data_IF_577321140320
#
_entry.id   IF_577321140320
#
_cell.length_a   1.000
_cell.length_b   1.000
_cell.length_c   1.000
_cell.angle_alpha   90.00
_cell.angle_beta   90.00
_cell.angle_gamma   90.00
#
_symmetry.space_group_name_H-M   'P 1'
#
loop_
_entity.id
_entity.type
_entity.pdbx_description
1 polymer ?
#
# COMPACT_ATOMS: atom_id res chain seq x y z
N UNK A 1 -15.23 -32.88 9.10
CA UNK A 1 -15.12 -32.00 8.89
C UNK A 1 -16.26 -32.17 7.46
N UNK A 2 -15.95 -32.16 6.23
CA UNK A 2 -16.89 -32.37 5.27
C UNK A 2 -18.29 -33.11 5.46
N UNK A 3 -18.34 -34.43 5.37
CA UNK A 3 -19.03 -34.88 6.16
C UNK A 3 -19.97 -34.46 6.91
N UNK A 4 -19.46 -33.79 7.97
CA UNK A 4 -20.36 -32.91 9.40
C UNK A 4 -20.82 -31.75 8.65
N UNK A 5 -20.55 -31.10 7.91
CA UNK A 5 -21.18 -29.73 6.93
C UNK A 5 -22.16 -30.37 6.32
N UNK A 6 -22.06 -31.76 5.27
CA UNK A 6 -23.10 -32.31 4.87
C UNK A 6 -24.28 -32.85 5.72
N UNK A 7 -24.40 -33.27 6.64
CA UNK A 7 -25.22 -33.63 7.65
C UNK A 7 -25.40 -32.96 8.33
N UNK A 8 -25.33 -31.29 8.28
CA UNK A 8 -25.49 -30.24 9.26
C UNK A 8 -26.33 -29.50 8.18
N UNK A 9 -26.75 -29.58 6.64
CA UNK A 9 -27.28 -29.03 5.63
C UNK A 9 -28.53 -29.00 5.91
N UNK A 10 -29.31 -29.23 7.25
CA UNK A 10 -30.57 -29.16 7.68
C UNK A 10 -30.52 -28.07 8.08
N UNK A 11 -31.40 -27.05 8.73
CA UNK A 11 -31.97 -25.60 9.32
C UNK A 11 -31.30 -25.21 10.58
N UNK A 12 -30.11 -26.17 11.42
CA UNK A 12 -30.06 -26.12 12.61
C UNK A 12 -28.16 -25.69 13.00
N UNK A 13 -27.40 -25.76 11.83
CA UNK A 13 -26.15 -25.51 11.72
C UNK A 13 -25.46 -24.35 10.90
N UNK A 14 -25.30 -23.50 11.28
CA UNK A 14 -24.67 -22.55 10.15
C UNK A 14 -22.94 -22.40 9.44
N UNK A 15 -22.56 -22.42 8.85
CA UNK A 15 -21.41 -22.53 8.05
C UNK A 15 -19.98 -21.48 9.40
N UNK A 16 -20.68 -20.54 9.80
CA UNK A 16 -19.86 -20.14 10.32
C UNK A 16 -20.18 -20.19 12.09
N UNK A 17 -21.12 -20.44 12.70
CA UNK A 17 -20.99 -21.50 13.84
C UNK A 17 -19.88 -22.62 13.99
N UNK A 18 -19.38 -23.13 12.66
CA UNK A 18 -18.82 -24.18 12.70
C UNK A 18 -17.35 -23.76 12.55
N UNK A 19 -17.03 -22.57 11.84
CA UNK A 19 -16.00 -21.91 11.37
C UNK A 19 -15.45 -21.24 12.65
N UNK A 20 -16.23 -20.46 13.89
CA UNK A 20 -16.39 -20.13 14.80
C UNK A 20 -15.80 -21.44 15.87
N UNK A 21 -16.54 -22.58 16.02
CA UNK A 21 -16.33 -23.46 16.88
C UNK A 21 -14.79 -24.20 16.48
N UNK A 22 -13.99 -23.84 15.13
CA UNK A 22 -13.08 -24.33 14.90
C UNK A 22 -12.00 -23.38 15.56
N UNK A 23 -12.26 -22.02 15.13
CA UNK A 23 -11.48 -21.19 15.82
C UNK A 23 -10.98 -21.27 17.29
N UNK A 24 -12.35 -21.08 17.99
CA UNK A 24 -12.55 -21.19 19.15
C UNK A 24 -11.89 -21.88 20.57
N UNK A 25 -12.13 -23.29 19.90
CA UNK A 25 -12.04 -24.42 20.74
C UNK A 25 -11.26 -25.44 20.05
N UNK A 26 -10.76 -25.20 19.28
CA UNK A 26 -9.50 -26.06 18.45
C UNK A 26 -8.11 -25.80 18.65
N UNK A 27 -7.17 -26.79 18.94
CA UNK A 27 -6.06 -26.67 19.10
C UNK A 27 -5.28 -25.66 17.45
N UNK A 28 -4.68 -24.97 17.55
CA UNK A 28 -3.73 -24.72 16.20
C UNK A 28 -2.55 -25.03 16.10
N UNK A 29 -2.44 -25.75 15.52
CA UNK A 29 -1.19 -26.49 15.03
C UNK A 29 -0.22 -25.56 13.75
N UNK A 30 0.67 -26.39 13.60
CA UNK A 30 1.85 -25.63 12.75
C UNK A 30 1.19 -25.73 11.34
N UNK A 31 0.90 -26.47 10.79
CA UNK A 31 0.34 -26.35 9.69
C UNK A 31 -1.59 -26.14 9.87
N UNK A 32 -1.94 -25.08 8.86
CA UNK A 32 -2.85 -24.90 8.72
C UNK A 32 -3.71 -24.88 7.21
N UNK A 33 -4.77 -25.03 7.20
CA UNK A 33 -5.49 -24.27 6.42
C UNK A 33 -6.96 -23.78 6.69
N UNK A 34 -7.20 -23.04 5.25
CA UNK A 34 -8.56 -21.84 5.45
C UNK A 34 -9.55 -22.23 4.63
N UNK A 35 -10.86 -22.23 4.43
CA UNK A 35 -11.41 -22.44 3.27
C UNK A 35 -12.34 -21.21 3.15
N UNK A 36 -12.38 -20.50 2.36
CA UNK A 36 -13.34 -19.53 2.15
C UNK A 36 -14.84 -19.26 1.06
N UNK A 37 -15.29 -19.58 1.62
CA UNK A 37 -17.00 -19.47 0.53
C UNK A 37 -18.49 -18.98 1.38
N UNK A 38 -18.86 -18.46 0.11
CA UNK A 38 -20.17 -17.37 0.23
C UNK A 38 -21.53 -18.81 0.72
N UNK A 39 -21.52 -19.31 -0.07
CA UNK A 39 -22.17 -20.70 0.07
C UNK A 39 -21.70 -21.85 0.94
N UNK A 40 -22.87 -22.60 1.23
CA UNK A 40 -22.19 -24.13 1.80
C UNK A 40 -21.58 -25.05 0.98
N UNK A 41 -21.98 -24.79 -0.08
CA UNK A 41 -21.49 -26.12 -0.98
C UNK A 41 -19.83 -25.52 -1.36
N UNK A 42 -19.88 -24.08 -1.40
CA UNK A 42 -18.11 -23.77 -1.87
C UNK A 42 -17.40 -24.21 -0.60
N UNK A 43 -17.85 -24.04 0.65
CA UNK A 43 -17.13 -24.09 1.82
C UNK A 43 -16.80 -26.20 1.61
N UNK A 44 -18.02 -26.35 1.10
CA UNK A 44 -17.95 -28.35 1.01
C UNK A 44 -16.80 -28.55 -0.33
N UNK A 45 -16.72 -27.73 -1.30
CA UNK A 45 -16.29 -28.47 -2.47
C UNK A 45 -14.52 -27.63 -1.79
N UNK A 46 -14.04 -27.28 -1.12
CA UNK A 46 -12.71 -26.33 -0.43
C UNK A 46 -12.37 -27.11 0.73
N UNK A 47 -13.48 -28.23 1.10
CA UNK A 47 -12.84 -29.17 2.49
C UNK A 47 -12.62 -30.77 1.68
N UNK A 48 -13.49 -30.68 0.76
CA UNK A 48 -12.88 -31.93 -0.26
C UNK A 48 -11.86 -31.84 -0.88
N UNK A 49 -11.21 -30.38 -1.53
CA UNK A 49 -9.85 -30.48 -2.03
C UNK A 49 -9.20 -30.45 -0.60
N UNK A 50 -9.04 -30.25 0.14
CA UNK A 50 -8.53 -30.23 1.11
C UNK A 50 -8.48 -31.97 1.33
N UNK A 51 -8.94 -32.74 1.86
CA UNK A 51 -9.69 -33.69 2.29
C UNK A 51 -8.36 -34.54 1.23
N UNK A 52 -8.71 -34.80 0.16
CA UNK A 52 -7.51 -35.26 -1.24
C UNK A 52 -6.09 -35.23 -1.18
N UNK A 53 -5.86 -34.22 -0.28
CA UNK A 53 -4.26 -33.79 -0.54
C UNK A 53 -4.27 -32.66 -2.01
N UNK A 54 -5.12 -32.69 -2.81
CA UNK A 54 -5.36 -31.44 -3.78
C UNK A 54 -4.78 -30.30 -3.06
N UNK A 55 -4.00 -29.53 -4.37
CA UNK A 55 -3.32 -27.95 -4.49
C UNK A 55 -4.56 -27.02 -4.13
N UNK A 56 -4.41 -26.14 -3.80
CA UNK A 56 -5.00 -24.64 -3.28
C UNK A 56 -5.52 -24.45 -4.51
N UNK A 57 -6.81 -24.40 -4.63
CA UNK A 57 -7.88 -23.62 -5.43
C UNK A 57 -8.36 -22.36 -5.00
N UNK A 58 -8.75 -21.90 -5.94
CA UNK A 58 -9.61 -20.09 -5.27
C UNK A 58 -10.98 -20.99 -4.47
N UNK A 59 -10.09 -20.26 -3.00
CA UNK A 59 -11.38 -20.30 -2.03
C UNK A 59 -10.42 -21.36 -1.04
N UNK A 60 -9.30 -21.67 -1.12
CA UNK A 60 -8.34 -22.58 -0.20
C UNK A 60 -6.78 -22.13 0.12
N UNK A 61 -6.58 -21.70 0.87
CA UNK A 61 -5.35 -21.37 1.69
C UNK A 61 -4.58 -22.65 2.94
N UNK A 62 -3.62 -22.50 2.36
CA UNK A 62 -3.05 -23.59 3.46
C UNK A 62 -1.10 -22.94 3.82
N UNK A 63 -0.88 -23.30 4.25
CA UNK A 63 0.23 -22.39 5.15
C UNK A 63 0.81 -23.31 6.03
N UNK A 64 2.29 -23.27 6.64
CA UNK A 64 2.58 -23.38 8.24
C UNK A 64 3.16 -22.17 8.09
N UNK A 65 3.43 -22.48 10.16
CA UNK A 65 3.65 -21.34 10.79
C UNK A 65 5.13 -21.12 10.42
N UNK A 66 5.36 -19.81 10.05
CA UNK A 66 7.06 -19.70 9.33
C UNK A 66 7.46 -19.21 11.06
N UNK A 67 8.83 -19.07 11.11
CA UNK A 67 9.50 -18.63 12.22
C UNK A 67 9.23 -17.44 12.41
N UNK A 68 9.50 -16.39 13.18
CA UNK A 68 9.95 -15.10 13.14
C UNK A 68 8.22 -13.99 12.72
N UNK A 69 6.60 -14.87 12.86
CA UNK A 69 5.70 -14.12 12.00
C UNK A 69 5.06 -13.61 12.99
N UNK A 70 5.34 -13.54 14.10
CA UNK A 70 5.03 -12.48 15.82
C UNK A 70 4.90 -10.94 15.59
N UNK A 71 6.10 -10.48 14.12
CA UNK A 71 6.41 -9.23 14.08
C UNK A 71 5.69 -8.84 12.26
N UNK A 72 4.74 -8.11 12.73
CA UNK A 72 4.23 -7.95 11.35
C UNK A 72 4.47 -6.35 10.73
N UNK A 73 5.45 -6.49 9.07
CA UNK A 73 5.34 -5.11 8.80
C UNK A 73 3.80 -5.21 8.26
N UNK A 74 3.33 -3.79 8.65
CA UNK A 74 2.27 -3.35 7.78
C UNK A 74 3.02 -2.31 6.46
N UNK A 75 2.72 -2.70 4.96
CA UNK A 75 3.30 -1.90 3.85
C UNK A 75 1.96 -1.00 2.81
N UNK A 76 2.13 0.15 3.34
CA UNK A 76 1.55 1.12 2.39
C UNK A 76 1.69 1.50 1.25
N UNK A 77 1.70 1.11 0.34
CA UNK A 77 1.78 1.50 -1.48
C UNK A 77 1.71 2.76 -1.45
N UNK A 78 2.28 3.32 -2.60
CA UNK A 78 1.88 4.91 -3.09
C UNK A 78 0.45 4.90 -4.37
N UNK A 79 0.88 5.50 -5.49
CA UNK A 79 0.07 5.68 -5.99
C UNK A 79 -0.11 3.96 -6.86
N UNK A 80 -1.22 3.44 -7.75
CA UNK A 80 -1.36 2.38 -8.20
C UNK A 80 -2.13 1.49 -8.10
N UNK A 81 -2.12 1.31 -6.46
CA UNK A 81 -3.06 0.28 -6.01
C UNK A 81 -4.71 0.62 -6.86
N UNK A 82 -4.93 1.52 -6.64
CA UNK A 82 -6.69 2.30 -6.85
C UNK A 82 -7.12 1.43 -8.26
N UNK A 83 -8.81 1.56 -8.04
CA UNK A 83 -9.27 1.16 -9.11
C UNK A 83 -10.76 1.13 -8.82
N UNK A 84 -11.65 1.79 -9.53
CA UNK A 84 -13.55 1.86 -9.52
C UNK A 84 -13.80 1.28 -8.69
N UNK A 85 -14.32 2.08 -7.79
CA UNK A 85 -15.11 0.78 -6.38
C UNK A 85 -14.34 0.40 -5.53
N UNK A 86 -13.08 0.32 -5.29
CA UNK A 86 -12.48 0.09 -4.01
C UNK A 86 -12.98 0.25 -2.78
N UNK A 87 -12.97 -0.63 -1.99
CA UNK A 87 -13.29 -0.23 -0.69
C UNK A 87 -14.73 -0.06 -0.47
N UNK A 88 -15.99 -0.32 -1.42
CA UNK A 88 -17.25 -0.19 -1.48
C UNK A 88 -17.79 -1.23 -0.90
N UNK A 89 -17.68 -2.42 -1.33
CA UNK A 89 -18.23 -3.55 -0.56
C UNK A 89 -18.01 -3.41 1.24
N UNK A 90 -16.69 -3.74 1.37
CA UNK A 90 -16.40 -3.36 2.79
C UNK A 90 -16.93 -2.30 3.36
N UNK A 91 -17.08 -1.15 2.67
CA UNK A 91 -17.86 -0.11 3.59
C UNK A 91 -19.20 -0.45 3.58
N UNK A 92 -20.00 -0.84 2.87
CA UNK A 92 -21.22 -1.74 2.88
C UNK A 92 -21.36 -2.57 4.25
N UNK A 93 -20.76 -3.63 3.90
CA UNK A 93 -20.59 -4.73 4.67
C UNK A 93 -19.86 -5.16 6.06
N UNK A 94 -18.34 -4.02 6.31
CA UNK A 94 -18.10 -3.59 7.67
C UNK A 94 -18.07 -2.70 8.57
N UNK A 95 -18.87 -3.04 9.65
CA UNK A 95 -18.76 -1.40 10.37
C UNK A 95 -17.31 -1.45 10.66
N UNK A 96 -16.26 -1.49 11.16
CA UNK A 96 -14.62 -1.17 11.19
C UNK A 96 -14.83 -0.31 10.20
N UNK A 97 -14.41 -1.00 8.81
CA UNK A 97 -13.83 0.09 7.60
C UNK A 97 -15.13 0.65 7.75
N UNK A 98 -16.16 1.17 7.43
CA UNK A 98 -17.27 2.40 7.57
C UNK A 98 -16.97 3.20 8.37
N UNK A 99 -16.58 2.47 9.55
CA UNK A 99 -16.60 3.92 10.92
C UNK A 99 -15.12 4.77 10.30
N UNK A 100 -14.08 3.90 10.01
CA UNK A 100 -13.21 4.65 9.52
C UNK A 100 -13.07 5.11 8.52
N UNK A 101 -13.73 5.06 7.41
CA UNK A 101 -14.10 5.77 5.96
C UNK A 101 -14.98 7.25 6.29
N UNK A 102 -15.80 7.11 6.99
CA UNK A 102 -16.57 8.31 7.70
C UNK A 102 -15.74 8.79 8.22
N UNK A 103 -14.95 8.70 9.27
CA UNK A 103 -13.87 9.79 9.72
C UNK A 103 -13.02 10.16 9.21
N UNK A 104 -12.16 9.37 7.75
CA UNK A 104 -11.41 9.64 7.14
C UNK A 104 -12.13 11.32 5.93
N UNK A 105 -13.28 10.79 5.88
CA UNK A 105 -14.21 11.88 4.88
C UNK A 105 -14.35 12.76 5.75
N UNK A 106 -14.68 13.04 6.92
CA UNK A 106 -14.87 14.16 7.75
C UNK A 106 -13.63 14.66 7.73
N UNK A 107 -12.33 14.15 8.06
CA UNK A 107 -11.32 14.84 8.23
C UNK A 107 -10.56 15.84 6.93
N UNK A 108 -10.87 14.67 5.51
CA UNK A 108 -10.76 15.28 4.54
C UNK A 108 -12.06 16.79 4.16
N UNK A 109 -13.14 16.79 4.79
CA UNK A 109 -14.08 17.75 4.24
C UNK A 109 -13.31 19.13 4.04
N UNK A 110 -12.49 19.38 5.19
CA UNK A 110 -12.02 21.13 4.87
C UNK A 110 -11.22 21.21 4.06
N UNK A 111 -10.81 20.34 3.22
CA UNK A 111 -9.25 20.09 2.44
C UNK A 111 -10.25 20.23 0.77
N UNK A 112 -10.72 19.74 0.57
CA UNK A 112 -11.51 19.25 -0.62
C UNK A 112 -12.86 19.37 -1.12
N UNK A 113 -13.02 19.61 -2.42
CA UNK A 113 -14.17 19.89 -2.58
C UNK A 113 -15.24 19.33 -3.38
N UNK A 114 -14.95 17.85 -2.85
CA UNK A 114 -15.84 16.96 -3.53
C UNK A 114 -16.06 15.65 -1.84
N UNK A 115 -16.92 14.63 -2.08
CA UNK A 115 -17.37 14.04 -1.21
C UNK A 115 -16.45 12.60 -1.37
N UNK A 116 -16.30 11.95 -0.34
CA UNK A 116 -15.34 10.44 -0.27
C UNK A 116 -16.29 9.42 -0.65
N UNK A 117 -17.43 9.85 -0.05
CA UNK A 117 -18.40 8.63 -0.11
C UNK A 117 -18.99 8.18 -1.58
N UNK A 118 -19.09 9.76 -1.85
CA UNK A 118 -19.98 9.72 -3.49
C UNK A 118 -18.94 9.10 -3.85
N UNK A 119 -17.35 9.77 -4.30
CA UNK A 119 -16.66 9.33 -5.30
C UNK A 119 -16.52 7.33 -5.50
N UNK A 120 -16.56 6.94 -4.02
CA UNK A 120 -16.10 5.67 -3.88
C UNK A 120 -17.19 4.80 -4.75
N UNK A 121 -18.08 5.35 -4.18
CA UNK A 121 -19.76 4.66 -4.52
C UNK A 121 -20.21 5.38 -5.60
N UNK A 122 -19.72 6.15 -6.60
CA UNK A 122 -20.35 6.54 -7.76
C UNK A 122 -19.85 6.70 -8.76
N UNK A 123 -19.06 5.55 -8.71
CA UNK A 123 -17.79 4.81 -10.00
C UNK A 123 -17.22 5.77 -11.02
N UNK A 124 -17.08 6.87 -10.46
CA UNK A 124 -16.41 7.46 -11.71
C UNK A 124 -14.88 6.96 -11.62
N UNK A 125 -14.45 7.23 -12.89
CA UNK A 125 -12.64 7.11 -12.92
C UNK A 125 -11.90 8.24 -11.61
N UNK A 126 -10.98 7.09 -11.18
CA UNK A 126 -9.93 8.02 -10.47
C UNK A 126 -8.68 8.20 -11.29
N UNK A 127 -8.60 9.61 -11.51
CA UNK A 127 -7.83 10.25 -12.67
C UNK A 127 -6.85 11.54 -11.59
N UNK A 128 -7.51 12.41 -11.59
CA UNK A 128 -6.88 13.37 -10.79
C UNK A 128 -6.28 12.97 -9.64
N UNK A 129 -4.54 13.49 -9.37
CA UNK A 129 -4.05 13.24 -8.13
C UNK A 129 -4.56 13.44 -6.97
N UNK A 130 -5.29 14.56 -6.81
CA UNK A 130 -5.97 15.15 -5.89
C UNK A 130 -7.19 14.61 -5.22
N UNK A 131 -7.75 13.80 -6.23
CA UNK A 131 -8.59 12.89 -5.54
C UNK A 131 -8.18 11.32 -5.65
N UNK A 132 -7.60 10.82 -5.99
CA UNK A 132 -6.85 9.93 -6.33
C UNK A 132 -5.98 9.41 -4.97
N UNK A 133 -5.18 10.12 -4.48
CA UNK A 133 -4.44 10.24 -3.50
C UNK A 133 -5.01 10.06 -1.81
N UNK A 134 -6.00 10.78 -1.74
CA UNK A 134 -6.61 10.58 -0.11
C UNK A 134 -7.73 9.77 -0.57
N UNK A 135 -8.45 9.55 -1.83
CA UNK A 135 -9.09 8.07 -1.35
C UNK A 135 -8.19 7.37 -1.27
N UNK A 136 -6.64 6.71 -1.78
CA UNK A 136 -5.94 5.43 -1.53
C UNK A 136 -5.71 5.72 -0.25
N UNK A 137 -5.33 6.99 0.22
CA UNK A 137 -5.15 7.29 1.56
C UNK A 137 -6.04 6.89 2.81
N UNK A 138 -7.07 7.09 2.54
CA UNK A 138 -8.35 6.83 3.49
C UNK A 138 -8.78 5.54 3.52
N UNK A 139 -8.96 4.61 2.25
CA UNK A 139 -8.73 3.30 1.91
C UNK A 139 -7.76 2.49 2.85
N UNK A 140 -6.50 2.61 2.79
CA UNK A 140 -5.88 2.31 3.59
C UNK A 140 -5.74 2.22 4.77
N UNK A 141 -5.35 3.67 5.49
CA UNK A 141 -5.69 3.54 6.84
C UNK A 141 -7.10 3.26 7.07
N UNK A 142 -7.72 2.62 6.65
CA UNK A 142 -9.67 2.14 6.94
C UNK A 142 -9.32 0.49 6.89
N UNK A 143 -8.56 0.29 5.89
CA UNK A 143 -8.07 -1.24 5.88
C UNK A 143 -7.08 -1.89 7.41
N UNK A 144 -6.35 -0.94 7.43
CA UNK A 144 -5.49 -1.18 8.57
C UNK A 144 -6.34 -1.00 9.88
N UNK A 145 -7.39 -0.64 9.84
CA UNK A 145 -8.64 -0.50 11.08
C UNK A 145 -9.01 -2.45 11.40
N UNK A 146 -9.15 -2.42 9.64
CA UNK A 146 -9.86 -4.02 9.81
C UNK A 146 -8.79 -5.19 10.23
N UNK A 147 -7.58 -4.90 9.55
CA UNK A 147 -6.50 -5.83 9.87
C UNK A 147 -6.13 -5.84 11.71
N UNK A 148 -6.25 -4.71 12.17
CA UNK A 148 -5.95 -4.55 13.80
C UNK A 148 -7.48 -5.42 14.48
N UNK A 149 -8.44 -4.80 13.57
CA UNK A 149 -10.12 -5.89 14.39
C UNK A 149 -9.92 -6.67 14.17
N UNK A 150 -9.18 -7.93 13.00
CA UNK A 150 -9.03 -9.04 13.11
C UNK A 150 -7.82 -9.02 13.52
N UNK A 151 -7.34 -8.86 14.89
CA UNK A 151 -5.65 -9.48 15.70
C UNK A 151 -4.85 -9.14 15.06
N UNK A 152 -4.65 -8.50 13.96
CA UNK A 152 -3.31 -8.76 13.00
C UNK A 152 -2.98 -6.97 13.44
N UNK A 153 -2.16 -6.88 14.27
CA UNK A 153 -1.62 -5.49 14.54
C UNK A 153 0.03 -5.31 14.33
N UNK A 154 0.52 -4.32 13.52
CA UNK A 154 1.95 -3.95 13.18
C UNK A 154 2.46 -3.74 14.43
N UNK A 155 4.35 -4.78 14.18
CA UNK A 155 4.93 -4.25 14.78
C UNK A 155 5.85 -3.09 14.25
N UNK A 156 5.78 -2.54 13.29
CA UNK A 156 6.21 -1.64 12.42
C UNK A 156 5.48 -1.30 10.95
N UNK A 157 5.88 0.24 10.85
CA UNK A 157 4.71 0.48 9.53
C UNK A 157 6.02 0.98 8.38
N UNK A 158 5.87 0.43 7.10
CA UNK A 158 6.39 1.64 6.06
C UNK A 158 5.59 1.94 4.92
N UNK A 159 6.14 3.08 4.73
CA UNK A 159 5.35 3.24 3.08
C UNK A 159 6.41 4.01 1.97
N UNK A 160 5.51 3.55 0.63
CA UNK A 160 6.39 3.75 -0.24
C UNK A 160 5.69 5.34 -0.77
N UNK A 161 6.30 6.62 -0.68
CA UNK A 161 5.86 7.55 -1.27
C UNK A 161 4.76 7.97 -0.22
N UNK A 162 3.46 8.28 -1.04
CA UNK A 162 2.14 9.08 -0.44
C UNK A 162 2.15 7.96 1.13
N UNK A 163 2.16 6.62 0.38
CA UNK A 163 2.17 5.63 1.23
C UNK A 163 2.43 5.48 3.14
N UNK A 164 3.25 6.28 3.13
CA UNK A 164 3.93 7.01 4.31
C UNK A 164 2.83 7.87 4.57
N UNK A 165 2.00 8.55 4.24
CA UNK A 165 1.20 9.99 5.26
C UNK A 165 -0.07 8.44 5.69
N UNK A 166 -0.42 7.52 5.09
CA UNK A 166 -1.19 6.88 5.97
C UNK A 166 -0.36 5.66 6.93
N UNK A 167 0.76 5.14 6.66
CA UNK A 167 1.58 4.78 7.48
C UNK A 167 1.82 5.38 8.66
N UNK A 168 2.01 6.87 8.72
CA UNK A 168 2.51 8.05 9.84
C UNK A 168 1.03 8.44 10.89
N UNK A 169 -0.38 7.93 10.19
CA UNK A 169 -1.81 8.22 10.47
C UNK A 169 -2.04 6.91 11.74
N UNK A 170 -1.50 5.47 10.77
CA UNK A 170 -1.84 4.36 11.58
C UNK A 170 -0.60 3.83 12.68
N UNK A 171 0.65 5.04 12.59
CA UNK A 171 1.66 4.61 13.79
C UNK A 171 1.34 5.46 14.74
N UNK A 172 0.40 6.51 14.87
CA UNK A 172 -0.04 7.43 15.51
C UNK A 172 1.03 8.44 15.69
N UNK A 173 1.51 8.65 14.41
CA UNK A 173 2.55 10.13 14.24
C UNK A 173 1.75 11.29 13.95
N UNK A 174 0.53 11.16 12.80
CA UNK A 174 0.07 11.85 12.57
C UNK A 174 -1.55 11.90 13.50
N UNK A 175 -2.57 13.28 13.76
CA UNK A 175 -3.57 12.66 13.86
C UNK A 175 -4.18 12.75 12.94
N UNK A 176 -5.59 12.03 12.73
CA UNK A 176 -6.50 12.01 11.45
C UNK A 176 -6.36 13.20 10.65
N UNK A 177 -6.57 13.78 11.04
CA UNK A 177 -6.87 15.24 10.46
C UNK A 177 -5.49 16.11 10.09
N UNK A 178 -4.28 16.03 10.32
CA UNK A 178 -3.10 16.18 9.75
C UNK A 178 -2.86 15.01 8.62
N UNK A 179 -3.36 14.20 8.89
CA UNK A 179 -2.85 13.14 7.61
C UNK A 179 -3.62 13.60 6.59
N UNK A 180 -4.87 13.79 6.71
CA UNK A 180 -6.41 14.08 6.08
C UNK A 180 -5.36 15.63 4.82
N UNK A 181 -5.25 16.49 5.93
CA UNK A 181 -4.57 17.96 5.68
C UNK A 181 -3.45 17.53 4.77
N UNK A 182 -2.36 16.81 4.94
CA UNK A 182 -0.76 16.28 4.06
C UNK A 182 -1.27 15.57 2.95
N UNK A 183 -2.37 14.57 3.04
CA UNK A 183 -2.08 13.90 1.69
C UNK A 183 -3.58 14.90 0.66
N UNK A 184 -4.49 16.00 0.99
CA UNK A 184 -5.47 16.93 -0.09
C UNK A 184 -4.32 17.69 0.02
N UNK A 185 -4.07 18.47 0.57
CA UNK A 185 -2.87 20.02 0.05
C UNK A 185 -1.86 19.25 -0.62
N UNK A 186 -1.07 18.10 -0.37
CA UNK A 186 0.19 17.56 -1.20
C UNK A 186 -0.27 17.29 -2.64
N UNK A 187 -1.53 16.69 -2.64
CA UNK A 187 -2.01 16.28 -3.60
C UNK A 187 -2.61 17.18 -4.57
N UNK A 188 -3.19 18.12 -3.94
CA UNK A 188 -3.15 19.89 -4.75
C UNK A 188 -2.26 20.35 -5.45
N UNK A 189 -1.50 20.71 -4.73
CA UNK A 189 -0.07 21.23 -5.08
C UNK A 189 0.51 20.53 -5.81
N UNK A 190 0.36 19.13 -6.29
CA UNK A 190 1.18 18.39 -7.41
C UNK A 190 0.31 18.73 -8.90
N UNK A 191 -0.59 19.44 -9.05
CA UNK A 191 -1.41 19.73 -10.19
C UNK A 191 -1.17 20.77 -10.92
N UNK A 192 -0.22 21.78 -10.05
CA UNK A 192 0.67 23.10 -10.46
C UNK A 192 1.70 22.22 -11.45
N UNK A 193 2.33 21.27 -10.90
CA UNK A 193 3.63 20.72 -11.96
C UNK A 193 2.90 19.40 -12.89
N UNK A 194 1.93 19.55 -13.30
CA UNK A 194 0.92 18.05 -14.16
C UNK A 194 1.20 18.85 -15.34
N UNK A 195 1.64 17.72 -16.30
CA UNK A 195 1.68 17.70 -17.68
C UNK A 195 2.84 18.31 -18.09
N UNK A 196 4.07 18.38 -17.29
CA UNK A 196 5.17 18.98 -17.75
C UNK A 196 6.48 17.98 -17.31
N UNK A 197 6.15 16.56 -17.25
CA UNK A 197 6.75 15.53 -16.34
C UNK A 197 5.92 14.28 -16.74
N UNK A 198 6.63 13.33 -16.19
CA UNK A 198 6.04 11.67 -16.22
C UNK A 198 7.19 11.22 -14.74
N UNK A 199 6.65 9.60 -15.14
CA UNK A 199 7.15 8.74 -14.49
C UNK A 199 7.18 7.29 -15.32
N UNK A 200 7.95 6.77 -15.32
CA UNK A 200 8.45 5.31 -16.07
C UNK A 200 9.32 4.31 -15.08
N UNK A 201 8.70 3.00 -15.58
CA UNK A 201 9.44 1.86 -14.40
C UNK A 201 10.11 1.01 -15.59
N UNK A 202 11.26 1.15 -14.85
CA UNK A 202 12.29 0.04 -15.60
C UNK A 202 12.93 -1.06 -14.67
N UNK A 203 12.50 -2.40 -15.42
CA UNK A 203 13.07 -3.46 -14.86
C UNK A 203 14.63 -3.95 -14.85
N UNK A 204 15.27 -3.25 -14.31
CA UNK A 204 16.62 -3.17 -14.61
C UNK A 204 17.07 -3.05 -13.00
N UNK A 205 18.52 -3.45 -11.99
CA UNK A 205 19.16 -2.96 -11.17
C UNK A 205 19.50 -1.14 -11.05
N UNK A 206 19.35 -0.56 -10.04
CA UNK A 206 19.22 0.51 -9.78
C UNK A 206 21.10 1.06 -10.33
N UNK A 207 22.41 0.24 -10.27
CA UNK A 207 23.79 0.47 -11.17
C UNK A 207 23.18 0.68 -12.58
N UNK A 208 22.37 -0.19 -13.09
CA UNK A 208 22.03 -0.16 -14.42
C UNK A 208 21.53 1.08 -14.63
N UNK A 209 20.39 0.94 -14.23
CA UNK A 209 19.50 2.51 -14.23
C UNK A 209 20.43 3.91 -14.33
N UNK A 210 20.87 3.92 -13.28
CA UNK A 210 21.96 4.85 -13.04
C UNK A 210 23.01 5.05 -14.86
N UNK A 211 23.38 4.33 -14.80
CA UNK A 211 24.79 4.30 -16.33
C UNK A 211 23.79 4.46 -17.30
N UNK A 212 22.32 3.99 -17.67
CA UNK A 212 21.65 4.34 -18.55
C UNK A 212 21.04 5.71 -18.82
N UNK A 213 21.01 6.28 -17.33
CA UNK A 213 20.05 7.53 -17.55
C UNK A 213 21.49 8.72 -18.14
N UNK A 214 23.01 8.03 -17.73
CA UNK A 214 23.80 9.23 -17.77
C UNK A 214 23.94 10.30 -19.57
N UNK A 215 22.96 9.39 -20.61
CA UNK A 215 22.46 9.92 -21.70
C UNK A 215 21.35 11.45 -21.47
N UNK A 216 20.42 11.31 -20.21
CA UNK A 216 19.79 12.00 -19.80
C UNK A 216 20.10 12.86 -18.92
N UNK A 217 20.85 12.84 -18.09
CA UNK A 217 21.27 14.23 -17.06
C UNK A 217 21.07 15.37 -17.27
N UNK A 218 19.95 15.50 -15.90
CA UNK A 218 19.47 16.54 -15.54
C UNK A 218 18.26 16.68 -16.20
N UNK A 219 17.80 15.70 -16.86
CA UNK A 219 16.43 15.56 -17.47
C UNK A 219 15.39 14.65 -17.01
N UNK A 220 16.33 13.47 -16.64
CA UNK A 220 15.39 12.23 -15.89
C UNK A 220 16.32 11.83 -14.21
N UNK A 221 16.01 11.64 -13.18
CA UNK A 221 15.94 11.17 -12.29
C UNK A 221 15.96 9.52 -11.90
N UNK A 222 16.26 8.49 -10.64
CA UNK A 222 15.96 8.10 -10.32
C UNK A 222 14.69 8.42 -9.13
N UNK A 223 13.60 8.22 -9.47
CA UNK A 223 12.58 8.61 -8.59
C UNK A 223 11.85 7.53 -7.19
N UNK A 224 12.61 5.93 -7.27
CA UNK A 224 11.98 5.21 -6.63
C UNK A 224 13.24 3.89 -7.13
N UNK A 225 13.35 3.74 -6.06
CA UNK A 225 14.21 1.66 -5.72
C UNK A 225 13.28 1.02 -5.02
N UNK A 226 12.61 0.18 -5.86
CA UNK A 226 11.55 -0.73 -5.36
C UNK A 226 11.85 -2.46 -5.00
N UNK A 227 12.84 -2.47 -5.64
CA UNK A 227 13.86 -4.23 -5.58
C UNK A 227 15.11 -4.03 -6.45
N UNK A 228 16.01 -5.40 -6.60
CA UNK A 228 17.14 -5.69 -7.23
C UNK A 228 17.04 -5.47 -8.45
N UNK A 229 15.89 -5.77 -8.93
CA UNK A 229 15.46 -5.62 -10.64
C UNK A 229 13.74 -4.38 -10.84
N UNK A 230 13.67 -3.60 -10.01
CA UNK A 230 12.52 -2.49 -10.14
C UNK A 230 12.70 -1.19 -9.38
N UNK A 231 13.32 -0.50 -10.73
CA UNK A 231 13.45 0.94 -10.65
C UNK A 231 12.64 2.19 -10.83
N UNK A 232 11.84 3.11 -10.73
CA UNK A 232 11.40 3.78 -11.53
C UNK A 232 12.03 5.54 -11.17
N UNK A 233 11.96 5.84 -12.46
CA UNK A 233 12.31 7.28 -13.36
C UNK A 233 11.45 8.33 -13.60
N UNK A 234 11.64 9.47 -13.35
CA UNK A 234 10.86 10.21 -13.10
C UNK A 234 11.59 11.77 -13.83
N UNK A 235 10.72 12.18 -14.62
CA UNK A 235 11.64 14.03 -15.46
C UNK A 235 10.68 14.29 -15.95
N UNK A 236 11.43 15.04 -17.37
CA UNK A 236 10.86 15.68 -18.60
C UNK A 236 10.35 14.79 -19.46
N UNK A 237 8.92 15.31 -19.76
CA UNK A 237 8.05 14.30 -20.82
C UNK A 237 8.67 13.90 -22.20
N UNK A 238 9.37 15.20 -22.68
CA UNK A 238 10.16 14.20 -23.93
C UNK A 238 11.45 13.69 -23.94
N UNK A 239 12.00 13.41 -22.95
CA UNK A 239 13.02 12.85 -21.84
C UNK A 239 12.98 11.09 -21.55
N UNK A 240 11.78 11.49 -20.97
CA UNK A 240 10.88 9.61 -20.81
C UNK A 240 10.38 9.31 -22.03
N UNK A 241 10.30 10.11 -23.42
CA UNK A 241 9.65 9.79 -24.76
C UNK A 241 11.13 9.14 -25.35
N UNK A 242 12.39 9.93 -25.45
CA UNK A 242 13.26 9.58 -25.65
C UNK A 242 13.76 7.94 -24.92
N UNK A 243 13.69 8.11 -23.61
CA UNK A 243 14.27 6.93 -22.83
C UNK A 243 13.35 5.77 -23.23
N UNK A 244 11.95 5.91 -23.36
CA UNK A 244 11.04 5.06 -24.00
C UNK A 244 11.51 4.16 -25.21
N UNK A 245 12.02 5.17 -26.38
CA UNK A 245 12.12 4.56 -27.72
C UNK A 245 13.95 3.88 -27.50
N UNK A 246 14.39 4.28 -26.30
CA UNK A 246 15.61 3.77 -26.29
C UNK A 246 15.55 2.38 -25.19
N UNK A 247 14.72 2.18 -24.65
CA UNK A 247 14.14 0.99 -24.34
C UNK A 247 13.95 0.17 -25.22
N UNK A 248 12.29 0.19 -25.61
CA UNK A 248 12.27 -0.37 -26.59
C UNK A 248 13.16 -1.06 -27.70
N UNK A 249 14.15 -0.15 -28.42
CA UNK A 249 15.28 -0.63 -29.31
C UNK A 249 16.22 -1.50 -28.59
N UNK A 250 16.30 -1.55 -27.37
CA UNK A 250 17.19 -2.68 -26.51
C UNK A 250 16.57 -3.39 -25.81
N UNK A 251 15.57 -3.50 -25.77
CA UNK A 251 14.71 -5.16 -25.54
C UNK A 251 14.48 -5.17 -23.84
N UNK A 252 14.32 -3.48 -23.40
CA UNK A 252 14.31 -3.29 -21.88
C UNK A 252 12.56 -3.01 -21.94
N UNK A 253 11.83 -4.21 -20.99
CA UNK A 253 10.80 -3.63 -21.12
C UNK A 253 9.95 -2.44 -19.80
N UNK A 254 10.72 -1.55 -20.22
CA UNK A 254 9.80 -0.10 -19.56
C UNK A 254 8.42 0.06 -19.29
N UNK A 255 8.22 0.96 -18.57
CA UNK A 255 6.49 1.14 -18.65
C UNK A 255 6.13 2.41 -17.93
N UNK A 256 5.55 3.17 -19.08
CA UNK A 256 4.59 4.42 -18.15
C UNK A 256 3.73 4.18 -16.91
N UNK A 257 4.35 4.77 -16.16
CA UNK A 257 3.61 5.18 -15.01
C UNK A 257 2.37 6.28 -15.10
N UNK A 258 1.01 5.76 -15.23
CA UNK A 258 -0.15 6.45 -15.32
C UNK A 258 -0.76 7.53 -14.86
N UNK A 259 0.96 8.92 -14.59
CA UNK A 259 0.78 9.98 -14.34
C UNK A 259 1.17 10.69 -15.20
N UNK A 260 1.26 12.38 -14.89
CA UNK A 260 1.64 13.24 -15.79
C UNK A 260 2.35 14.17 -15.00
N UNK A 261 3.44 13.92 -14.05
CA UNK A 261 3.87 14.88 -13.12
C UNK A 261 5.26 13.92 -12.51
N UNK A 262 5.96 14.50 -12.41
CA UNK A 262 7.45 14.28 -11.83
C UNK A 262 7.78 14.10 -11.10
N UNK A 263 7.22 13.44 -9.83
CA UNK A 263 7.80 13.05 -8.31
C UNK A 263 9.02 12.85 -7.82
N UNK A 264 9.84 13.14 -7.02
CA UNK A 264 10.94 12.42 -6.42
C UNK A 264 11.87 13.06 -7.18
N UNK A 265 11.88 14.13 -8.06
CA UNK A 265 12.78 15.13 -8.97
C UNK A 265 12.46 16.43 -8.33
N UNK A 266 13.57 16.85 -9.70
CA UNK A 266 13.50 18.84 -8.92
C UNK A 266 12.39 19.33 -9.18
N UNK A 267 11.60 18.61 -10.51
CA UNK A 267 10.06 19.34 -10.58
C UNK A 267 9.10 19.85 -9.23
N UNK A 268 9.75 19.15 -8.23
CA UNK A 268 8.72 19.48 -6.55
C UNK A 268 9.37 20.41 -5.85
N UNK A 269 10.49 21.39 -6.89
CA UNK A 269 11.14 22.66 -5.96
C UNK A 269 10.26 23.57 -6.21
N UNK A 270 9.49 23.47 -7.41
CA UNK A 270 8.50 24.34 -7.72
C UNK A 270 7.21 24.88 -7.12
N UNK A 271 7.02 24.10 -6.45
CA UNK A 271 5.75 23.68 -5.40
C UNK A 271 6.30 23.98 -4.44
N UNK A 272 7.62 23.84 -3.58
CA UNK A 272 8.37 24.00 -2.14
C UNK A 272 7.60 24.74 -1.43
N UNK A 273 7.70 26.39 -1.83
CA UNK A 273 6.88 27.36 -1.03
C UNK A 273 5.54 27.32 -1.09
N UNK A 274 4.62 26.59 -1.73
CA UNK A 274 3.49 25.99 -1.18
C UNK A 274 3.03 25.18 -0.49
N UNK A 275 4.02 24.38 -0.52
CA UNK A 275 4.19 23.19 0.27
C UNK A 275 4.34 23.62 1.84
N UNK A 276 4.98 24.29 1.64
CA UNK A 276 5.75 25.01 3.06
C UNK A 276 4.59 25.85 3.57
N UNK A 277 3.69 26.16 3.06
CA UNK A 277 2.68 27.30 3.15
C UNK A 277 1.63 26.36 3.72
N UNK A 278 0.88 25.39 3.41
CA UNK A 278 -0.07 25.05 3.69
C UNK A 278 0.06 23.64 4.51
N UNK A 279 1.34 23.28 4.52
CA UNK A 279 1.57 22.20 5.33
C UNK A 279 1.95 23.02 6.76
N UNK A 280 2.51 24.17 6.76
CA UNK A 280 2.80 24.88 8.54
C UNK A 280 2.53 24.35 9.99
N UNK A 281 0.76 23.99 9.72
CA UNK A 281 0.11 23.62 10.62
C UNK A 281 -0.15 22.17 10.97
N UNK A 282 0.29 21.49 9.88
CA UNK A 282 0.95 19.78 10.81
C UNK A 282 1.63 19.98 11.80
N UNK A 283 0.78 19.18 12.88
CA UNK A 283 1.58 19.22 14.47
C UNK A 283 1.99 17.51 14.59
N UNK A 284 3.10 16.87 14.13
CA UNK A 284 3.64 15.84 14.34
C UNK A 284 3.61 15.16 16.24
N UNK A 285 3.56 14.16 15.84
CA UNK A 285 3.63 13.51 17.30
C UNK A 285 4.54 11.91 17.76
N UNK A 286 5.07 11.91 18.45
CA UNK A 286 6.08 10.44 19.19
C UNK A 286 4.31 9.16 18.73
N UNK A 287 4.90 8.92 17.62
CA UNK A 287 3.56 7.13 17.49
C UNK A 287 3.83 6.27 18.50
N UNK A 288 3.16 5.37 18.73
CA UNK A 288 2.96 3.83 19.03
C UNK A 288 3.56 2.91 18.60
N UNK A 289 3.37 2.79 17.36
CA UNK A 289 4.22 2.07 16.50
C UNK A 289 5.64 2.56 15.65
N UNK A 290 6.50 1.84 15.68
CA UNK A 290 7.59 2.80 15.16
C UNK A 290 7.76 2.85 13.19
N UNK A 291 8.13 3.56 13.06
CA UNK A 291 8.04 3.98 11.44
C UNK A 291 8.91 4.37 10.65
N UNK A 292 9.09 3.17 9.77
CA UNK A 292 10.73 2.97 8.81
C UNK A 292 10.17 4.19 7.59
N UNK A 293 10.94 5.26 7.65
CA UNK A 293 10.94 6.11 6.27
C UNK A 293 11.72 5.42 5.30
N UNK A 294 11.40 5.59 4.26
CA UNK A 294 11.90 5.38 2.75
C UNK A 294 12.26 6.99 2.11
N UNK A 295 12.02 7.36 3.12
CA UNK A 295 12.79 9.25 2.89
C UNK A 295 14.35 9.02 3.15
N UNK A 296 14.38 8.66 4.67
CA UNK A 296 15.57 8.21 4.91
C UNK A 296 16.25 6.96 5.03
N UNK A 297 15.30 5.92 4.92
CA UNK A 297 15.94 4.58 4.98
C UNK A 297 16.47 4.06 6.96
N UNK A 298 15.50 4.49 7.50
CA UNK A 298 15.70 3.78 9.15
C UNK A 298 14.56 3.83 9.44
N UNK A 299 14.62 3.91 10.91
CA UNK A 299 13.33 3.88 11.88
C UNK A 299 13.50 5.77 12.40
N UNK A 300 12.50 6.08 12.29
CA UNK A 300 13.00 7.64 12.71
C UNK A 300 11.65 7.85 13.69
N UNK A 301 12.01 8.81 14.58
CA UNK A 301 10.90 9.88 15.46
C UNK A 301 9.72 10.00 14.76
N UNK A 302 8.60 9.72 14.62
CA UNK A 302 7.37 10.37 13.75
C UNK A 302 6.97 11.66 14.53
N UNK A 303 7.50 12.07 15.54
CA UNK A 303 7.74 13.65 16.01
C UNK A 303 8.24 14.49 14.75
N UNK A 304 9.61 14.35 14.12
CA UNK A 304 9.92 14.98 13.09
C UNK A 304 9.10 14.95 11.80
N UNK A 305 7.78 14.04 11.39
CA UNK A 305 7.04 14.36 10.17
C UNK A 305 6.37 15.78 10.29
N UNK A 306 7.17 16.33 10.36
CA UNK A 306 6.78 17.93 9.80
C UNK A 306 6.22 18.78 8.43
N UNK A 307 5.58 19.83 8.02
CA UNK A 307 5.57 20.06 6.93
C UNK A 307 7.04 19.69 6.17
N UNK A 308 8.06 20.05 6.57
CA UNK A 308 9.60 19.80 5.72
C UNK A 308 9.49 18.51 5.54
N UNK A 309 9.33 17.58 6.21
CA UNK A 309 9.32 16.30 6.08
C UNK A 309 8.67 15.66 4.69
N UNK A 310 7.23 15.91 4.65
CA UNK A 310 6.38 16.12 3.65
C UNK A 310 6.66 16.54 2.59
N UNK A 311 7.57 17.98 2.28
CA UNK A 311 8.39 17.75 1.23
C UNK A 311 9.56 16.73 0.64
N UNK A 312 10.13 16.82 1.55
CA UNK A 312 11.46 15.79 1.42
C UNK A 312 10.89 14.42 0.73
N UNK A 313 9.58 13.98 1.59
CA UNK A 313 9.38 12.72 1.04
C UNK A 313 8.53 12.99 -0.18
N UNK A 314 8.04 13.78 -1.04
CA UNK A 314 7.65 14.37 -2.30
C UNK A 314 8.72 14.89 -3.28
N UNK A 315 10.39 15.03 -2.57
CA UNK A 315 10.61 15.34 -3.85
C UNK A 315 12.24 14.30 -3.49
N UNK A 316 12.67 13.75 -2.32
CA UNK A 316 13.61 12.74 -2.73
C UNK A 316 13.61 11.33 -3.48
N UNK A 317 14.28 10.74 -3.81
CA UNK A 317 13.95 9.17 -4.03
C UNK A 317 13.70 8.62 -3.33
N UNK A 318 12.74 7.74 -3.24
CA UNK A 318 11.57 6.73 -2.37
C UNK A 318 12.96 5.45 -2.34
N UNK A 319 13.22 4.99 -1.61
CA UNK A 319 14.35 3.60 -1.24
C UNK A 319 13.43 2.96 -0.53
N UNK A 320 12.75 2.29 -0.99
CA UNK A 320 11.44 0.99 -0.55
C UNK A 320 12.59 -0.04 -0.40
N UNK A 321 13.19 0.05 -1.43
CA UNK A 321 14.25 -1.58 -1.50
C UNK A 321 15.37 -1.54 -0.11
N UNK A 322 15.79 -0.87 0.35
CA UNK A 322 16.55 -0.07 1.69
C UNK A 322 15.53 -0.45 2.79
N UNK A 323 14.55 0.00 2.57
CA UNK A 323 13.75 -0.23 4.00
C UNK A 323 13.34 -1.38 3.86
N UNK A 324 13.25 -2.26 2.71
CA UNK A 324 12.85 -3.73 3.36
C UNK A 324 14.03 -4.42 3.60
N UNK A 325 14.76 -4.41 3.42
CA UNK A 325 16.60 -4.89 3.45
C UNK A 325 16.48 -4.61 4.88
N UNK A 326 16.81 -3.49 5.19
CA UNK A 326 16.91 -3.26 6.42
C UNK A 326 15.61 -3.70 7.83
N UNK A 327 14.45 -4.19 7.46
CA UNK A 327 13.37 -4.50 7.99
C UNK A 327 13.57 -6.02 8.16
N UNK A 328 14.37 -6.50 7.32
CA UNK A 328 14.66 -8.31 7.19
C UNK A 328 15.93 -8.06 8.05
N UNK A 329 16.75 -7.42 8.15
CA UNK A 329 18.52 -7.60 8.80
C UNK A 329 17.67 -7.52 10.03
N UNK A 330 16.50 -6.75 10.03
CA UNK A 330 16.09 -6.57 12.17
C UNK A 330 15.14 -8.08 12.11
N UNK A 331 15.47 -8.95 11.64
CA UNK A 331 14.31 -10.03 11.98
C UNK A 331 12.88 -9.98 11.22
N UNK A 332 12.21 -9.05 10.69
CA UNK A 332 11.56 -9.21 10.35
C UNK A 332 10.75 -10.15 9.47
N UNK A 333 9.90 -10.94 9.14
CA UNK A 333 9.68 -12.04 8.01
C UNK A 333 8.32 -11.82 7.76
N UNK A 334 7.60 -11.09 8.28
CA UNK A 334 5.96 -11.14 7.82
C UNK A 334 5.42 -9.59 7.00
N UNK A 335 5.01 -9.39 6.06
CA UNK A 335 4.88 -8.35 5.57
C UNK A 335 3.21 -8.28 4.84
N UNK A 336 2.29 -7.46 5.54
CA UNK A 336 0.95 -7.28 5.05
C UNK A 336 1.02 -5.47 4.18
N UNK A 337 0.80 -5.93 2.83
CA UNK A 337 0.44 -5.11 2.10
C UNK A 337 -0.84 -4.13 2.50
N UNK A 338 -1.25 -3.27 3.16
CA UNK A 338 -2.50 -2.62 3.10
C UNK A 338 -2.98 -1.80 2.02
N UNK A 339 -3.55 -2.14 1.27
CA UNK A 339 -3.88 -1.73 0.08
C UNK A 339 -5.09 -2.19 -0.63
N UNK A 340 -6.13 -1.58 -1.64
CA UNK A 340 -7.05 -2.45 -2.44
C UNK A 340 -6.69 -3.20 -3.54
N UNK A 341 -5.60 -3.10 -3.96
CA UNK A 341 -5.07 -4.04 -4.78
C UNK A 341 -3.10 -4.23 -4.39
N UNK A 342 -2.42 -5.44 -4.36
CA UNK A 342 -1.12 -5.29 -3.76
C UNK A 342 0.08 -5.06 -5.04
N UNK A 343 0.46 -4.07 -5.11
CA UNK A 343 1.70 -3.70 -5.84
C UNK A 343 3.17 -4.07 -5.78
N UNK A 344 3.26 -3.60 -4.48
CA UNK A 344 4.88 -3.77 -3.62
C UNK A 344 4.93 -5.02 -3.27
N UNK A 345 3.84 -6.41 -3.29
CA UNK A 345 4.19 -7.25 -2.56
C UNK A 345 5.20 -8.06 -3.76
N UNK A 346 5.42 -8.56 -4.74
CA UNK A 346 6.42 -8.74 -5.47
C UNK A 346 8.05 -8.07 -5.15
N UNK A 347 7.94 -6.77 -5.16
CA UNK A 347 9.35 -5.97 -4.90
C UNK A 347 9.57 -7.03 -3.32
N UNK A 348 8.71 -6.95 -2.48
CA UNK A 348 9.24 -7.40 -0.58
C UNK A 348 9.69 -8.99 -1.22
N UNK A 349 9.01 -9.80 -2.34
CA UNK A 349 9.70 -11.23 -2.16
C UNK A 349 10.77 -11.36 -3.28
N UNK A 350 10.75 -10.46 -3.57
CA UNK A 350 12.17 -10.24 -4.15
C UNK A 350 13.54 -10.35 -3.36
N UNK A 351 13.04 -8.84 -3.09
CA UNK A 351 14.23 -9.02 -1.95
C UNK A 351 14.10 -9.55 -0.44
N UNK A 352 13.13 -9.82 -0.06
CA UNK A 352 13.00 -10.99 1.74
C UNK A 352 12.33 -12.72 0.82
N UNK A 353 13.12 -13.22 -0.07
CA UNK A 353 12.41 -14.56 -0.51
C UNK A 353 12.14 -15.49 0.39
N UNK A 354 12.03 -15.26 1.58
CA UNK A 354 11.52 -16.28 2.91
C UNK A 354 10.41 -15.88 3.63
N UNK A 355 9.93 -14.38 3.22
CA UNK A 355 9.52 -13.36 3.88
C UNK A 355 7.72 -13.71 3.77
N UNK A 356 7.00 -14.20 4.38
CA UNK A 356 5.30 -14.01 4.34
C UNK A 356 4.80 -12.63 3.67
N UNK A 357 4.64 -12.66 2.54
CA UNK A 357 3.91 -11.32 1.90
C UNK A 357 2.71 -11.65 1.68
N UNK A 358 1.69 -11.35 2.05
CA UNK A 358 0.38 -11.07 2.11
C UNK A 358 -0.36 -9.51 1.83
N UNK A 359 -1.28 -9.49 0.64
CA UNK A 359 -1.94 -7.97 0.85
C UNK A 359 -3.53 -8.07 0.02
#
# INVERSE_FOLDING_TARGET
LASFVESAAGDEVRPVDVAWSLVASRTAFENRAVVLGGASAELRAGLDVLAAGGVAGSGVVRGAVAGGGDRVVFVFPGQGAQWVGMGRELWDVSPVFAASMEACEAALAPYVGWSLSEVVRGGGELVDVDVVQPVSWAVMVSLAAVWRACGVVPSVVVGHSQGEIAAAVVAGGLSLEDGARVVALRSRAIREIAGRGGMVSVPLSLAEVEELLAGWSGRVDVAAVNGPGSVVVAGDADALDELMAYCESSDVRARRVPVDYASHTWHVEAIEAELARVLAAVEPRAGEVPFFSTTEAEVIDTARLDGGYWYRNLRQRVRFADAVAGLVEQGFGAFVEVSSHPVLGMAVQEAAPDAVVVG
#
